data_IF_813027859611
#
_entry.id   IF_813027859611
#
_cell.length_a   1.000
_cell.length_b   1.000
_cell.length_c   1.000
_cell.angle_alpha   90.00
_cell.angle_beta   90.00
_cell.angle_gamma   90.00
#
_symmetry.space_group_name_H-M   'P 1'
#
loop_
_entity.id
_entity.type
_entity.pdbx_description
1 polymer ?
#
# COMPACT_ATOMS: atom_id res chain seq x y z
N UNK A 1 7.41 3.60 -35.85
CA UNK A 1 7.38 4.39 -34.81
C UNK A 1 6.16 3.10 -33.75
N UNK A 2 6.63 2.61 -33.33
CA UNK A 2 5.96 1.50 -31.78
C UNK A 2 5.36 2.64 -31.18
N UNK A 3 4.30 2.33 -31.57
CA UNK A 3 3.06 3.33 -30.67
C UNK A 3 3.35 1.96 -29.33
N UNK A 4 3.97 2.80 -28.05
CA UNK A 4 4.15 2.05 -26.68
C UNK A 4 2.79 2.73 -25.90
N UNK A 5 1.92 1.62 -25.71
CA UNK A 5 0.83 1.91 -24.74
C UNK A 5 1.27 2.79 -23.26
N UNK A 6 1.66 3.86 -23.44
CA UNK A 6 1.51 4.76 -22.17
C UNK A 6 0.58 3.88 -20.57
N UNK A 7 2.02 3.64 -20.11
CA UNK A 7 1.38 3.12 -18.77
C UNK A 7 0.43 4.07 -17.50
N UNK A 8 -0.69 4.66 -17.65
CA UNK A 8 -1.37 5.48 -16.31
C UNK A 8 -1.02 4.70 -15.41
N UNK A 9 -1.14 5.77 -14.39
CA UNK A 9 -1.64 6.24 -12.69
C UNK A 9 -2.96 5.91 -12.49
N UNK A 10 -3.26 5.27 -11.86
CA UNK A 10 -4.84 5.00 -11.85
C UNK A 10 -5.27 5.49 -10.38
N UNK A 11 -5.71 5.94 -9.79
CA UNK A 11 -6.51 5.67 -8.12
C UNK A 11 -6.62 4.57 -7.66
N UNK A 12 -5.51 4.03 -6.39
CA UNK A 12 -5.66 2.45 -6.19
C UNK A 12 -6.94 2.58 -4.88
N UNK A 13 -6.47 3.78 -3.96
CA UNK A 13 -7.31 3.58 -2.85
C UNK A 13 -7.40 5.67 -2.72
N UNK A 14 -7.87 5.95 -1.74
CA UNK A 14 -8.26 7.20 -1.23
C UNK A 14 -7.13 7.92 -0.78
N UNK A 15 -7.12 9.16 -0.40
CA UNK A 15 -6.13 10.06 0.40
C UNK A 15 -5.82 9.56 1.92
N UNK A 16 -4.42 9.20 2.02
CA UNK A 16 -5.15 9.03 3.75
C UNK A 16 -3.63 10.00 4.16
N UNK A 17 -3.79 10.65 5.10
CA UNK A 17 -2.85 11.18 5.71
C UNK A 17 -2.09 10.47 7.03
N UNK A 18 -2.68 9.04 7.38
CA UNK A 18 -1.99 8.32 8.14
C UNK A 18 -1.30 7.21 7.98
N UNK A 19 0.23 6.64 7.97
CA UNK A 19 0.74 6.01 8.14
C UNK A 19 0.55 4.99 9.35
N UNK A 20 0.34 3.99 9.74
CA UNK A 20 0.04 3.00 11.17
C UNK A 20 1.28 1.95 10.58
N UNK A 21 1.89 1.95 11.48
CA UNK A 21 3.24 0.80 11.69
C UNK A 21 2.58 -0.21 11.87
N UNK A 22 2.58 -1.42 11.22
CA UNK A 22 2.47 -2.38 11.00
C UNK A 22 3.51 -3.42 10.80
N UNK A 23 3.75 -4.11 12.34
CA UNK A 23 4.97 -4.62 12.40
C UNK A 23 4.25 -6.54 11.72
N UNK A 24 5.25 -6.92 10.92
CA UNK A 24 4.95 -8.69 10.24
C UNK A 24 4.66 -9.40 11.35
N UNK A 25 3.84 -10.01 11.26
CA UNK A 25 3.30 -10.84 12.14
C UNK A 25 3.45 -12.64 11.65
N UNK A 26 4.87 -12.48 11.41
CA UNK A 26 5.01 -14.55 10.80
C UNK A 26 4.97 -15.34 11.55
N UNK A 27 4.17 -15.29 12.96
CA UNK A 27 4.11 -16.50 13.77
C UNK A 27 2.29 -17.30 13.02
N UNK A 28 1.24 -16.57 13.20
CA UNK A 28 -0.15 -16.51 12.69
C UNK A 28 -0.14 -17.16 11.46
N UNK A 29 0.26 -16.93 10.33
CA UNK A 29 0.21 -17.39 9.20
C UNK A 29 0.59 -19.13 9.13
N UNK A 30 2.19 -19.24 9.33
CA UNK A 30 2.74 -20.42 9.56
C UNK A 30 2.51 -21.84 10.07
N UNK A 31 1.28 -21.48 11.28
CA UNK A 31 0.74 -22.87 11.75
C UNK A 31 0.20 -23.97 10.76
N UNK A 32 -0.28 -23.56 9.72
CA UNK A 32 -1.67 -24.45 9.32
C UNK A 32 -1.08 -24.89 7.86
N UNK A 33 -0.69 -26.72 8.09
CA UNK A 33 -0.58 -27.17 7.10
C UNK A 33 -1.65 -26.67 5.56
N UNK A 34 -0.70 -26.64 4.81
CA UNK A 34 -1.79 -26.36 3.13
C UNK A 34 -1.96 -25.26 3.22
N UNK A 35 -2.25 -24.20 3.54
CA UNK A 35 -2.54 -22.85 3.36
C UNK A 35 -1.44 -21.74 3.01
N UNK A 36 -0.26 -21.89 3.82
CA UNK A 36 0.73 -20.98 3.74
C UNK A 36 1.33 -21.37 2.13
N UNK A 37 1.09 -22.53 2.18
CA UNK A 37 1.36 -23.36 0.40
C UNK A 37 0.71 -22.19 -0.35
N UNK A 38 -0.56 -22.04 -0.54
CA UNK A 38 -1.75 -21.60 -1.56
C UNK A 38 -1.34 -19.80 -1.25
N UNK A 39 -1.48 -19.37 -0.35
CA UNK A 39 -0.74 -17.70 -0.34
C UNK A 39 -0.02 -17.81 -1.51
N UNK A 40 1.28 -18.65 -0.74
CA UNK A 40 2.67 -17.78 -0.96
C UNK A 40 2.63 -18.09 -2.78
N UNK A 41 1.75 -19.40 -3.46
CA UNK A 41 1.83 -19.45 -4.58
C UNK A 41 1.17 -18.14 -5.61
N UNK A 42 0.46 -17.40 -4.67
CA UNK A 42 0.39 -15.73 -5.08
C UNK A 42 1.16 -14.87 -4.93
N UNK A 43 2.13 -14.78 -4.77
CA UNK A 43 3.40 -13.85 -4.60
C UNK A 43 4.33 -13.61 -5.84
N UNK A 44 4.17 -12.37 -5.91
CA UNK A 44 5.04 -11.76 -6.98
C UNK A 44 6.78 -11.52 -5.88
N UNK A 45 7.67 -11.91 -6.45
CA UNK A 45 8.67 -12.07 -5.49
C UNK A 45 10.23 -10.77 -6.40
N UNK A 46 10.45 -10.47 -5.48
CA UNK A 46 11.93 -9.58 -5.78
C UNK A 46 13.13 -10.13 -4.46
N UNK A 47 14.02 -9.43 -5.14
CA UNK A 47 15.15 -9.48 -3.96
C UNK A 47 15.89 -8.17 -3.54
N UNK A 48 15.63 -7.22 -5.07
CA UNK A 48 16.80 -6.40 -4.76
C UNK A 48 15.75 -5.14 -4.10
N UNK A 49 16.67 -3.75 -3.19
CA UNK A 49 15.88 -2.57 -3.98
C UNK A 49 16.63 -1.54 -4.54
N UNK A 50 15.81 -0.82 -5.42
CA UNK A 50 16.92 0.13 -6.46
C UNK A 50 16.64 1.37 -5.82
N UNK A 51 17.59 2.08 -5.76
CA UNK A 51 17.29 3.78 -5.85
C UNK A 51 17.86 4.18 -7.15
N UNK A 52 16.36 4.72 -7.72
CA UNK A 52 16.83 5.66 -9.23
C UNK A 52 16.76 7.13 -8.65
N UNK A 53 18.19 7.60 -8.96
CA UNK A 53 18.09 9.32 -8.25
C UNK A 53 19.16 10.01 -9.69
N UNK A 54 18.68 11.06 -9.97
CA UNK A 54 19.28 11.69 -10.60
C UNK A 54 19.97 11.05 -12.17
N UNK A 55 19.25 10.03 -12.38
CA UNK A 55 19.85 8.49 -13.61
C UNK A 55 20.82 7.62 -13.38
N UNK A 56 21.35 8.48 -11.63
CA UNK A 56 21.95 7.16 -11.08
C UNK A 56 20.98 5.79 -10.82
N UNK A 57 21.30 4.36 -10.89
CA UNK A 57 20.59 3.25 -10.74
C UNK A 57 21.42 2.62 -9.26
N UNK A 58 21.40 2.65 -7.84
CA UNK A 58 21.72 1.43 -7.37
C UNK A 58 21.16 0.93 -6.75
N UNK A 59 21.73 -0.42 -6.59
CA UNK A 59 20.90 -1.46 -6.31
C UNK A 59 21.45 -1.72 -5.12
N UNK A 60 20.59 -2.04 -3.90
CA UNK A 60 20.84 -2.77 -2.57
C UNK A 60 19.76 -4.10 -2.25
N UNK A 61 20.83 -5.28 -2.79
CA UNK A 61 20.19 -6.55 -2.55
C UNK A 61 20.39 -7.28 -1.40
N UNK A 62 19.77 -8.28 -1.11
CA UNK A 62 19.66 -9.46 -0.03
C UNK A 62 18.76 -9.35 0.67
N UNK A 63 17.66 -8.50 0.20
CA UNK A 63 16.98 -8.59 1.41
C UNK A 63 15.45 -9.46 0.27
N UNK A 64 14.88 -10.62 0.47
CA UNK A 64 14.42 -11.09 -0.49
C UNK A 64 12.82 -10.68 0.12
N UNK A 65 12.16 -10.09 -0.82
CA UNK A 65 10.81 -9.61 -0.81
C UNK A 65 9.38 -10.30 -1.75
N UNK A 66 8.35 -10.43 -1.24
CA UNK A 66 7.52 -10.65 -1.68
C UNK A 66 6.47 -9.71 -1.80
N UNK A 67 5.28 -9.84 -3.11
CA UNK A 67 4.29 -8.80 -2.89
C UNK A 67 3.32 -9.56 -3.67
N UNK A 68 1.94 -9.42 -3.28
CA UNK A 68 0.53 -9.80 -3.26
C UNK A 68 -0.91 -9.00 -3.34
N UNK A 69 -0.98 -8.79 -4.85
CA UNK A 69 -2.77 -8.14 -4.66
C UNK A 69 -3.57 -8.24 -3.40
N UNK A 70 -3.47 -7.22 -3.17
CA UNK A 70 -4.51 -7.33 -1.04
C UNK A 70 -6.03 -7.95 -1.11
N UNK A 71 -6.53 -7.79 -2.42
CA UNK A 71 -7.82 -8.15 -2.79
C UNK A 71 -7.52 -10.11 -2.95
N UNK A 72 -6.65 -10.33 -3.47
CA UNK A 72 -6.02 -11.78 -3.68
C UNK A 72 -5.81 -12.42 -2.25
N UNK A 73 -5.18 -11.57 -1.81
CA UNK A 73 -4.84 -12.34 -0.14
C UNK A 73 -5.76 -12.33 0.68
N UNK A 74 -6.86 -11.04 0.63
CA UNK A 74 -7.73 -10.93 1.37
C UNK A 74 -8.80 -12.30 1.13
N UNK A 75 -9.05 -12.54 -0.18
CA UNK A 75 -10.37 -13.70 -0.80
C UNK A 75 -9.24 -14.96 -0.25
N UNK A 76 -8.03 -15.20 0.09
CA UNK A 76 -7.49 -16.47 0.10
C UNK A 76 -7.70 -16.71 1.69
N UNK A 77 -7.61 -15.12 2.58
CA UNK A 77 -7.88 -15.85 3.98
C UNK A 77 -9.28 -15.82 4.17
N UNK A 78 -10.20 -15.00 3.59
CA UNK A 78 -11.51 -15.49 3.98
C UNK A 78 -11.72 -17.00 3.53
N UNK A 79 -11.46 -17.42 2.48
CA UNK A 79 -11.50 -18.88 2.00
C UNK A 79 -11.08 -19.53 3.05
N UNK A 80 -9.48 -19.49 3.91
CA UNK A 80 -9.21 -19.95 4.73
C UNK A 80 -10.29 -20.14 6.06
N UNK A 81 -10.42 -18.84 6.46
CA UNK A 81 -11.82 -18.87 7.59
C UNK A 81 -13.01 -20.00 7.43
N UNK A 82 -13.39 -20.04 6.49
CA UNK A 82 -14.11 -20.59 5.95
C UNK A 82 -13.81 -22.28 5.31
N UNK A 83 -12.80 -22.59 5.74
CA UNK A 83 -12.56 -23.93 5.78
C UNK A 83 -12.41 -24.82 6.53
N UNK A 84 -11.88 -23.91 7.84
CA UNK A 84 -11.95 -23.81 9.45
C UNK A 84 -12.88 -23.65 9.99
N UNK A 85 -13.94 -23.93 9.41
CA UNK A 85 -15.69 -23.44 9.98
C UNK A 85 -16.00 -22.17 10.59
N UNK A 86 -15.15 -20.97 10.47
CA UNK A 86 -15.11 -19.47 10.95
C UNK A 86 -16.23 -18.71 10.26
N UNK A 87 -17.33 -18.91 11.37
CA UNK A 87 -18.20 -17.62 11.00
C UNK A 87 -18.01 -16.49 10.39
N UNK A 88 -18.29 -16.22 9.16
CA UNK A 88 -18.06 -14.70 8.62
C UNK A 88 -19.27 -13.94 8.58
N UNK A 89 -19.67 -12.97 8.93
CA UNK A 89 -20.43 -12.02 8.37
C UNK A 89 -20.07 -10.80 8.07
N UNK A 90 -20.70 -10.31 6.85
CA UNK A 90 -20.24 -9.25 6.04
C UNK A 90 -21.13 -8.63 6.35
N UNK A 91 -20.53 -6.96 5.76
CA UNK A 91 -21.73 -5.81 6.00
C UNK A 91 -21.87 -5.16 7.00
N UNK A 92 -21.51 -6.16 8.17
CA UNK A 92 -21.58 -5.91 9.29
C UNK A 92 -21.04 -4.98 10.50
N UNK A 93 -21.55 -3.98 10.24
CA UNK A 93 -20.74 -2.89 11.35
C UNK A 93 -21.20 -2.98 12.42
N UNK A 94 -20.38 -3.20 13.38
CA UNK A 94 -20.62 -3.60 14.66
C UNK A 94 -20.23 -1.67 15.54
N UNK A 95 -21.40 -1.26 16.16
CA UNK A 95 -20.89 -0.17 17.23
C UNK A 95 -20.43 -0.09 17.88
N UNK A 96 -19.04 0.96 18.48
CA UNK A 96 -18.50 0.89 19.97
C UNK A 96 -19.26 0.91 21.27
N UNK A 97 -20.67 1.52 20.93
CA UNK A 97 -21.20 1.33 22.11
C UNK A 97 -21.56 0.17 22.39
N UNK A 98 -22.07 -0.98 21.35
CA UNK A 98 -22.82 -1.84 21.65
C UNK A 98 -22.00 -3.23 21.86
N UNK A 99 -20.50 -3.05 21.33
CA UNK A 99 -19.63 -4.25 21.38
C UNK A 99 -19.64 -5.00 22.58
N UNK A 100 -19.75 -4.42 24.04
CA UNK A 100 -20.00 -5.42 25.59
C UNK A 100 -20.85 -5.95 25.34
N UNK A 101 -22.35 -5.66 25.14
CA UNK A 101 -23.94 -6.29 25.05
C UNK A 101 -23.67 -7.20 24.17
N UNK A 102 -23.33 -6.87 23.00
CA UNK A 102 -23.86 -7.67 21.60
C UNK A 102 -23.06 -9.05 21.78
N UNK A 103 -21.94 -9.18 22.22
CA UNK A 103 -20.84 -10.02 22.77
C UNK A 103 -20.12 -10.28 24.03
N UNK A 104 -21.82 -10.11 25.03
CA UNK A 104 -21.54 -10.59 26.35
C UNK A 104 -21.25 -11.78 26.74
N UNK A 105 -21.74 -12.95 26.38
CA UNK A 105 -21.23 -14.18 25.93
C UNK A 105 -19.93 -14.43 25.50
N UNK A 106 -19.54 -13.26 24.82
CA UNK A 106 -17.96 -14.31 24.24
C UNK A 106 -16.74 -14.02 25.07
N UNK A 107 -15.85 -15.12 25.03
CA UNK A 107 -14.57 -15.05 26.66
C UNK A 107 -13.57 -13.80 26.06
N UNK A 108 -13.72 -13.86 24.12
CA UNK A 108 -12.81 -13.04 24.54
C UNK A 108 -13.20 -12.04 22.89
N UNK A 109 -13.01 -10.57 23.01
CA UNK A 109 -13.19 -10.13 21.69
C UNK A 109 -11.73 -9.46 21.06
N UNK A 110 -11.57 -9.86 19.67
CA UNK A 110 -10.60 -9.16 19.17
C UNK A 110 -11.10 -8.41 17.84
N UNK A 111 -10.23 -6.57 18.17
CA UNK A 111 -10.36 -5.74 17.36
C UNK A 111 -9.80 -5.58 16.34
N UNK A 112 -10.05 -5.98 15.63
CA UNK A 112 -8.98 -5.89 14.02
C UNK A 112 -9.39 -4.60 12.80
N UNK A 113 -10.29 -4.15 13.40
CA UNK A 113 -11.03 -2.81 12.43
C UNK A 113 -9.93 -2.13 11.76
N UNK A 114 -8.72 -1.79 11.66
CA UNK A 114 -8.14 -1.25 11.16
C UNK A 114 -7.76 0.79 11.78
N UNK A 115 -7.37 1.16 10.68
CA UNK A 115 -6.70 2.76 10.76
C UNK A 115 -7.88 3.57 11.70
N UNK A 116 -9.39 3.46 11.28
CA UNK A 116 -10.30 3.96 11.40
C UNK A 116 -11.29 3.68 12.58
N UNK A 117 -10.54 2.79 13.14
CA UNK A 117 -11.03 2.13 14.01
C UNK A 117 -12.28 3.19 15.10
N UNK A 118 -13.11 2.43 15.52
CA UNK A 118 -14.53 3.77 16.37
C UNK A 118 -14.38 3.16 17.80
N UNK A 119 -13.87 1.24 17.44
CA UNK A 119 -13.51 0.87 19.04
C UNK A 119 -12.39 1.86 20.03
N UNK A 120 -11.35 1.11 18.67
CA UNK A 120 -9.58 1.69 19.55
C UNK A 120 -9.68 3.02 19.88
N UNK A 121 -11.13 4.25 19.35
CA UNK A 121 -11.00 5.40 19.77
C UNK A 121 -11.96 5.33 21.14
N UNK A 122 -13.08 5.14 21.26
CA UNK A 122 -13.81 4.45 23.01
C UNK A 122 -13.23 3.82 23.84
N UNK A 123 -11.87 3.22 23.85
CA UNK A 123 -11.35 2.64 24.70
C UNK A 123 -10.03 3.35 24.54
N UNK A 124 -9.50 4.20 23.94
CA UNK A 124 -8.06 5.14 23.86
C UNK A 124 -7.51 5.19 25.12
N UNK A 125 -8.21 5.70 25.99
CA UNK A 125 -7.32 5.78 27.55
C UNK A 125 -6.73 4.16 27.86
N UNK A 126 -7.71 3.40 27.62
CA UNK A 126 -7.26 1.95 28.64
C UNK A 126 -6.46 0.95 27.66
N UNK A 127 -6.93 1.25 25.83
CA UNK A 127 -5.11 0.79 25.34
C UNK A 127 -4.26 1.48 25.10
N UNK A 128 -3.98 2.62 25.92
CA UNK A 128 -2.95 3.76 25.42
C UNK A 128 -2.32 3.74 24.09
N UNK A 129 -3.58 4.59 23.64
CA UNK A 129 -3.45 4.68 22.10
C UNK A 129 -2.50 5.94 21.92
N UNK A 130 -1.75 6.07 21.49
CA UNK A 130 -0.55 7.56 20.52
C UNK A 130 -0.95 7.64 18.85
N UNK A 131 -1.62 9.06 18.83
CA UNK A 131 -1.42 9.08 17.14
C UNK A 131 -0.48 10.36 17.42
N UNK A 132 0.00 9.80 16.22
CA UNK A 132 1.33 11.11 15.52
C UNK A 132 0.61 11.05 14.29
N UNK A 133 0.82 12.16 14.16
CA UNK A 133 0.48 12.69 12.47
C UNK A 133 2.10 12.89 11.71
N UNK A 134 2.15 12.30 10.63
CA UNK A 134 3.35 12.56 9.65
C UNK A 134 3.17 13.40 9.15
N UNK A 135 4.44 14.29 8.71
CA UNK A 135 4.38 15.55 7.84
C UNK A 135 3.97 15.33 6.26
N UNK A 136 4.67 14.44 6.01
CA UNK A 136 4.47 14.29 4.42
C UNK A 136 3.12 14.14 4.10
N UNK A 137 3.23 14.14 2.39
CA UNK A 137 1.83 14.51 2.09
C UNK A 137 2.10 13.04 1.07
N UNK A 138 1.18 11.80 0.83
CA UNK A 138 1.06 10.88 0.49
C UNK A 138 0.00 10.21 -0.49
N UNK A 139 0.42 9.36 -1.84
CA UNK A 139 -1.33 9.19 -2.41
C UNK A 139 -0.54 7.98 -2.93
N UNK A 140 -1.56 6.73 -2.76
CA UNK A 140 -1.46 5.80 -3.26
C UNK A 140 -1.76 5.13 -4.89
N UNK A 141 -1.55 4.97 -6.11
CA UNK A 141 -1.73 4.58 -7.19
C UNK A 141 -0.97 3.32 -7.83
N UNK A 142 -2.33 3.18 -8.59
CA UNK A 142 -1.67 1.96 -9.38
C UNK A 142 -1.40 2.07 -10.72
N UNK A 143 -0.37 1.46 -11.47
CA UNK A 143 0.23 1.57 -13.01
C UNK A 143 0.24 -0.02 -13.50
N UNK A 144 0.23 -0.03 -15.08
CA UNK A 144 0.79 -1.41 -15.24
C UNK A 144 1.87 -1.67 -16.18
N UNK A 145 2.92 0.03 -15.72
CA UNK A 145 4.00 -0.11 -15.81
C UNK A 145 4.68 -1.63 -15.10
N UNK A 146 5.58 -2.55 -15.47
CA UNK A 146 6.28 -3.64 -15.20
C UNK A 146 7.79 -3.49 -14.26
N UNK A 147 7.62 -3.98 -12.70
CA UNK A 147 9.12 -3.61 -12.38
C UNK A 147 9.58 -4.57 -11.93
N UNK A 148 10.99 -4.74 -11.74
CA UNK A 148 12.01 -5.83 -11.69
C UNK A 148 12.21 -5.99 -10.29
N UNK A 149 11.73 -5.05 -9.39
CA UNK A 149 12.58 -4.73 -7.99
C UNK A 149 11.82 -3.65 -7.06
N UNK A 150 11.59 -3.63 -6.17
CA UNK A 150 11.29 -2.67 -4.96
C UNK A 150 12.20 -1.10 -5.76
N UNK A 151 11.16 -0.46 -6.05
CA UNK A 151 12.10 0.66 -6.77
C UNK A 151 11.88 2.27 -6.10
N UNK A 152 12.46 2.85 -6.12
CA UNK A 152 12.62 4.27 -5.43
C UNK A 152 13.07 5.06 -6.40
N UNK A 153 11.99 5.92 -7.03
CA UNK A 153 12.19 6.94 -8.09
C UNK A 153 12.19 8.31 -7.38
N UNK A 154 13.27 9.60 -7.41
CA UNK A 154 13.56 10.75 -7.05
C UNK A 154 13.32 11.68 -8.09
N UNK A 155 12.61 12.51 -8.14
CA UNK A 155 11.83 13.56 -9.10
C UNK A 155 11.94 15.06 -8.36
N UNK A 156 12.78 15.87 -8.73
CA UNK A 156 12.77 17.41 -8.19
C UNK A 156 11.97 18.04 -9.63
N UNK A 157 11.31 19.26 -8.99
CA UNK A 157 10.62 19.86 -9.65
C UNK A 157 10.58 21.60 -9.21
N UNK A 158 9.98 22.35 -9.99
CA UNK A 158 10.54 23.89 -9.53
C UNK A 158 10.01 24.25 -8.57
N UNK A 159 9.30 22.96 -7.29
CA UNK A 159 8.81 23.34 -6.74
C UNK A 159 8.75 22.59 -4.94
N UNK A 160 10.10 21.14 -5.39
CA UNK A 160 10.70 20.62 -4.32
C UNK A 160 10.80 19.03 -4.96
N UNK A 161 11.06 18.23 -4.01
CA UNK A 161 11.39 16.81 -4.34
C UNK A 161 9.57 15.84 -4.38
N UNK A 162 9.58 15.00 -5.18
CA UNK A 162 8.61 13.75 -5.03
C UNK A 162 9.30 12.50 -4.96
N UNK A 163 8.78 11.24 -4.29
CA UNK A 163 8.89 10.39 -4.19
C UNK A 163 8.33 9.09 -4.34
N UNK A 164 8.98 8.31 -5.14
CA UNK A 164 7.40 7.32 -5.59
C UNK A 164 7.94 5.82 -5.03
N UNK A 165 7.64 5.19 -4.64
CA UNK A 165 7.64 4.18 -3.66
C UNK A 165 6.95 2.78 -4.70
N UNK A 166 7.69 2.25 -5.35
CA UNK A 166 7.18 1.62 -6.12
C UNK A 166 7.35 0.27 -6.57
N UNK A 167 6.73 -1.38 -6.56
CA UNK A 167 6.70 -2.34 -6.53
C UNK A 167 5.38 -3.28 -7.50
N UNK A 168 6.03 -4.36 -8.08
CA UNK A 168 5.09 -5.54 -8.81
C UNK A 168 4.42 -5.94 -7.83
N UNK A 169 3.16 -6.21 -7.43
CA UNK A 169 2.31 -7.01 -6.31
C UNK A 169 1.57 -8.22 -7.28
N UNK A 170 1.43 -8.03 -8.98
CA UNK A 170 0.96 -9.59 -9.57
C UNK A 170 1.59 -8.78 -11.08
N UNK A 171 1.39 -10.05 -11.87
CA UNK A 171 1.78 -9.75 -13.57
C UNK A 171 0.69 -8.43 -14.23
N UNK A 172 1.73 -7.73 -14.45
CA UNK A 172 0.70 -6.71 -15.41
C UNK A 172 0.22 -5.54 -14.46
N UNK A 173 0.51 -5.44 -12.99
CA UNK A 173 0.47 -4.40 -12.03
C UNK A 173 1.14 -4.09 -11.11
N UNK A 174 1.48 -2.93 -10.84
CA UNK A 174 2.12 -1.99 -9.74
C UNK A 174 1.70 -1.25 -9.57
N UNK A 175 2.43 -1.13 -7.80
CA UNK A 175 1.70 -0.13 -7.04
C UNK A 175 3.07 0.90 -7.01
N UNK A 176 2.45 2.30 -7.01
CA UNK A 176 2.66 3.76 -6.97
C UNK A 176 2.77 4.53 -5.64
N UNK A 177 3.16 4.38 -4.52
CA UNK A 177 3.08 5.06 -3.50
C UNK A 177 3.45 6.74 -3.80
N UNK A 178 3.39 7.44 -3.50
CA UNK A 178 3.62 8.86 -4.26
C UNK A 178 3.58 10.02 -2.89
N UNK A 179 4.89 10.13 -2.41
CA UNK A 179 5.01 11.37 -1.12
C UNK A 179 5.70 12.06 -1.82
N UNK A 180 5.37 13.46 -0.81
CA UNK A 180 6.46 15.21 -0.94
C UNK A 180 5.90 15.72 0.43
N UNK A 181 6.68 17.04 0.52
CA UNK A 181 6.43 18.12 1.50
C UNK A 181 4.95 18.36 1.76
N UNK A 182 4.43 19.16 2.38
CA UNK A 182 3.28 19.67 2.41
C UNK A 182 3.76 21.17 1.74
N UNK A 183 5.07 21.27 1.78
CA UNK A 183 5.00 22.85 1.21
C UNK A 183 5.25 22.68 -0.51
N UNK A 184 5.89 21.52 -1.24
CA UNK A 184 6.01 21.01 -2.04
C UNK A 184 4.49 20.64 -3.20
N UNK A 185 3.57 20.14 -2.06
CA UNK A 185 2.25 20.18 -2.10
C UNK A 185 1.46 20.99 -2.67
N UNK A 186 1.41 21.97 -1.67
CA UNK A 186 0.85 23.62 -1.20
C UNK A 186 1.45 24.45 -3.32
N UNK A 187 2.42 24.25 -3.21
CA UNK A 187 2.76 25.29 -4.24
C UNK A 187 3.14 24.21 -5.27
N UNK A 188 2.74 22.93 -5.46
CA UNK A 188 2.74 22.13 -6.78
C UNK A 188 1.16 22.36 -7.41
N UNK A 189 -0.25 22.79 -6.08
CA UNK A 189 -1.56 23.35 -6.51
C UNK A 189 -2.16 22.33 -6.03
N UNK A 190 -1.77 20.53 -5.69
CA UNK A 190 -2.55 19.66 -5.59
C UNK A 190 -3.52 19.95 -4.48
N UNK A 191 -3.57 20.99 -3.47
CA UNK A 191 -4.41 20.95 -2.64
C UNK A 191 -6.37 21.04 -2.99
N UNK A 192 -6.02 21.79 -4.61
CA UNK A 192 -7.28 22.27 -5.07
C UNK A 192 -7.52 21.72 -6.06
N UNK A 193 -6.95 20.61 -6.74
CA UNK A 193 -6.76 19.00 -8.10
C UNK A 193 -7.97 18.21 -7.18
N UNK A 194 -8.73 17.72 -8.52
CA UNK A 194 -9.68 16.52 -8.07
C UNK A 194 -8.53 15.29 -8.25
N UNK A 195 -9.14 14.27 -7.64
CA UNK A 195 -8.41 13.16 -7.84
C UNK A 195 -7.81 12.42 -9.09
N UNK A 196 -8.59 13.02 -10.35
CA UNK A 196 -8.20 12.56 -11.80
C UNK A 196 -7.40 13.71 -12.26
N UNK A 197 -6.95 15.40 -11.65
CA UNK A 197 -5.96 15.82 -11.83
C UNK A 197 -4.68 15.88 -11.29
N UNK A 198 -4.76 14.99 -10.25
CA UNK A 198 -3.83 14.67 -9.24
C UNK A 198 -2.79 13.48 -10.05
N UNK A 199 -3.89 12.69 -10.26
CA UNK A 199 -3.24 11.55 -11.33
C UNK A 199 -2.81 12.00 -12.51
N UNK A 200 -2.91 12.79 -13.18
CA UNK A 200 -2.40 13.37 -14.24
C UNK A 200 -1.20 14.12 -14.13
N UNK A 201 -1.54 14.68 -13.01
CA UNK A 201 -0.23 15.54 -12.43
C UNK A 201 0.83 14.82 -12.63
N UNK A 202 0.89 13.64 -11.39
CA UNK A 202 2.02 12.90 -11.16
C UNK A 202 2.31 12.19 -12.49
N UNK A 203 1.78 11.50 -13.43
CA UNK A 203 2.05 10.66 -14.20
C UNK A 203 3.26 11.51 -15.05
N UNK A 204 2.44 13.29 -15.21
CA UNK A 204 3.77 14.06 -16.05
C UNK A 204 4.68 14.15 -15.23
N UNK A 205 5.01 14.43 -14.10
CA UNK A 205 6.18 14.31 -13.14
C UNK A 205 6.96 13.54 -12.95
N UNK A 206 6.35 11.72 -13.48
CA UNK A 206 7.38 10.47 -13.27
C UNK A 206 6.59 10.13 -14.77
N UNK A 207 6.62 10.58 -16.11
CA UNK A 207 6.60 10.25 -17.29
C UNK A 207 7.42 9.55 -17.89
N UNK A 208 8.70 9.51 -17.15
CA UNK A 208 9.78 9.06 -17.76
C UNK A 208 10.00 7.44 -16.91
N UNK A 209 9.98 7.14 -15.98
CA UNK A 209 9.87 5.85 -15.12
C UNK A 209 8.21 5.19 -15.25
N UNK A 210 7.41 6.04 -15.88
CA UNK A 210 5.82 4.79 -16.20
C UNK A 210 6.36 4.32 -17.77
N UNK A 211 7.08 5.22 -18.82
CA UNK A 211 7.59 4.99 -20.15
C UNK A 211 8.06 3.73 -20.05
N UNK A 212 9.08 3.71 -18.93
CA UNK A 212 9.79 2.43 -18.67
C UNK A 212 11.44 3.12 -19.37
N UNK A 213 11.44 4.65 -19.31
CA UNK A 213 12.93 5.23 -19.80
C UNK A 213 13.40 5.57 -18.01
N UNK A 214 13.91 4.33 -17.61
CA UNK A 214 15.05 4.56 -16.68
C UNK A 214 16.14 4.47 -17.21
N UNK A 215 17.80 4.83 -16.62
CA UNK A 215 18.68 4.56 -17.12
C UNK A 215 19.49 3.61 -17.81
N UNK A 216 19.62 3.70 -19.22
CA UNK A 216 19.55 2.88 -20.27
C UNK A 216 20.99 2.53 -20.09
N UNK A 217 22.11 3.07 -19.12
CA UNK A 217 23.53 2.74 -18.95
C UNK A 217 23.90 1.85 -17.81
N UNK A 218 23.99 0.69 -18.38
CA UNK A 218 24.74 -0.37 -17.00
C UNK A 218 24.72 -1.83 -18.08
#
# INVERSE_FOLDING_TARGET
MKSGTISSLTPAARYSSTISRTWATEPIIAACCGGFARIRSSFAYWQDIVIEHKGDRTIVGGNGFAGCSRQTLLQLLQQRCADEGVSLHFETRVDAAAVETRFSDSDLIIVADGVNSQIRKRYEKAFGVAVEEKRNKFTWLGSTRPLDAFTFFFRETEHGHFCAHTYQYEEGASTWVIETTPECWEASGFAAMSEEESARRLEEIFAEELAGQGSTRG
#
